data_IF_596824987891
#
_entry.id   IF_596824987891
#
_cell.length_a   1.000
_cell.length_b   1.000
_cell.length_c   1.000
_cell.angle_alpha   90.00
_cell.angle_beta   90.00
_cell.angle_gamma   90.00
#
_symmetry.space_group_name_H-M   'P 1'
#
loop_
_entity.id
_entity.type
_entity.pdbx_description
1 polymer ?
#
# COMPACT_ATOMS: atom_id res chain seq x y z
N UNK A 1 14.48 11.05 -20.60
CA UNK A 1 13.71 10.90 -19.98
C UNK A 1 13.48 10.03 -18.94
N UNK A 2 13.12 11.06 -18.04
CA UNK A 2 12.97 10.31 -16.21
C UNK A 2 12.03 8.92 -16.29
N UNK A 3 12.76 7.84 -15.81
CA UNK A 3 11.54 6.94 -15.89
C UNK A 3 10.55 7.17 -15.01
N UNK A 4 9.19 6.99 -15.61
CA UNK A 4 7.73 7.10 -14.65
C UNK A 4 7.81 5.41 -13.82
N UNK A 5 6.96 5.85 -12.36
CA UNK A 5 7.15 4.93 -11.25
C UNK A 5 6.26 4.14 -11.86
N UNK A 6 6.63 2.69 -11.87
CA UNK A 6 5.43 1.93 -12.41
C UNK A 6 4.27 1.49 -10.97
N UNK A 7 3.12 1.78 -11.13
CA UNK A 7 1.69 1.59 -10.24
C UNK A 7 1.14 0.62 -11.20
N UNK A 8 0.51 -0.60 -10.19
CA UNK A 8 0.01 -1.19 -10.68
C UNK A 8 -1.45 -0.90 -9.78
N UNK A 9 -2.88 -1.01 -10.20
CA UNK A 9 -4.09 -1.09 -9.85
C UNK A 9 -4.77 -2.20 -9.60
N UNK A 10 -5.03 -3.38 -8.86
CA UNK A 10 -5.40 -4.10 -8.78
C UNK A 10 -6.64 -4.40 -7.87
N UNK A 11 -7.86 -4.97 -8.63
CA UNK A 11 -8.90 -5.23 -7.62
C UNK A 11 -10.26 -6.18 -8.44
N UNK A 12 -11.13 -6.65 -8.10
CA UNK A 12 -12.15 -7.26 -8.94
C UNK A 12 -12.85 -6.34 -9.79
N UNK A 13 -13.08 -6.90 -11.08
CA UNK A 13 -13.63 -6.47 -12.25
C UNK A 13 -14.78 -6.53 -12.41
N UNK A 14 -14.70 -7.87 -12.17
CA UNK A 14 -16.02 -8.57 -13.07
C UNK A 14 -17.70 -7.82 -13.34
N UNK A 15 -18.13 -7.25 -11.98
CA UNK A 15 -19.09 -6.96 -12.16
C UNK A 15 -19.06 -5.27 -12.59
N UNK A 16 -20.32 -4.68 -12.66
CA UNK A 16 -20.35 -3.07 -13.40
C UNK A 16 -19.90 -1.77 -11.96
N UNK A 17 -20.14 -2.38 -11.26
CA UNK A 17 -19.60 -1.21 -9.75
C UNK A 17 -18.20 -1.59 -9.20
N UNK A 18 -17.82 -2.94 -9.44
CA UNK A 18 -16.21 -2.85 -9.32
C UNK A 18 -15.35 -1.96 -10.42
N UNK A 19 -15.87 -2.22 -12.17
CA UNK A 19 -15.21 -1.46 -12.70
C UNK A 19 -15.53 -0.03 -13.15
N UNK A 20 -16.65 0.57 -12.28
CA UNK A 20 -16.45 1.90 -12.67
C UNK A 20 -16.18 2.48 -10.87
N UNK A 21 -15.68 1.89 -9.96
CA UNK A 21 -14.82 2.11 -8.55
C UNK A 21 -13.49 2.02 -9.43
N UNK A 22 -13.01 0.93 -9.83
CA UNK A 22 -11.68 1.19 -10.09
C UNK A 22 -11.19 1.81 -11.35
N UNK A 23 -12.54 2.77 -12.10
CA UNK A 23 -11.81 3.81 -12.98
C UNK A 23 -11.83 4.48 -11.99
N UNK A 24 -12.74 5.08 -11.34
CA UNK A 24 -12.91 6.34 -10.47
C UNK A 24 -11.22 6.44 -9.28
N UNK A 25 -11.03 5.34 -8.80
CA UNK A 25 -9.74 5.24 -8.21
C UNK A 25 -8.46 5.43 -9.37
N UNK A 26 -8.26 4.75 -10.90
CA UNK A 26 -7.82 5.51 -11.34
C UNK A 26 -7.18 6.68 -11.41
N UNK A 27 -8.37 7.59 -11.88
CA UNK A 27 -8.63 8.71 -12.21
C UNK A 27 -7.83 9.76 -11.38
N UNK A 28 -8.61 9.66 -9.50
CA UNK A 28 -7.91 10.36 -8.47
C UNK A 28 -6.76 10.15 -8.09
N UNK A 29 -6.21 8.85 -9.00
CA UNK A 29 -4.56 8.34 -8.56
C UNK A 29 -3.84 9.09 -9.58
N UNK A 30 -4.27 9.54 -11.19
CA UNK A 30 -3.60 10.04 -12.00
C UNK A 30 -4.19 11.88 -11.69
N UNK A 31 -5.03 12.16 -11.35
CA UNK A 31 -5.10 13.57 -11.11
C UNK A 31 -4.37 13.78 -10.07
N UNK A 32 -4.04 13.16 -9.20
CA UNK A 32 -2.66 13.40 -8.13
C UNK A 32 -1.29 13.22 -8.22
N UNK A 33 -1.28 12.22 -9.25
CA UNK A 33 0.15 11.78 -9.62
C UNK A 33 0.99 12.25 -10.94
N UNK A 34 -0.17 12.68 -11.72
CA UNK A 34 0.28 12.83 -13.03
C UNK A 34 1.65 12.21 -14.04
N UNK A 35 2.65 13.21 -14.48
CA UNK A 35 3.19 12.63 -15.29
C UNK A 35 4.27 11.92 -14.49
N UNK A 36 4.43 11.40 -13.21
CA UNK A 36 5.57 10.51 -12.64
C UNK A 36 5.34 9.43 -12.52
N UNK A 37 4.08 8.60 -12.70
CA UNK A 37 3.86 7.46 -12.86
C UNK A 37 3.36 6.80 -14.31
N UNK A 38 3.68 5.53 -14.39
CA UNK A 38 3.01 4.73 -15.42
C UNK A 38 1.82 3.85 -14.72
N UNK A 39 0.93 3.99 -14.45
CA UNK A 39 -0.50 3.43 -13.97
C UNK A 39 -1.33 2.26 -14.90
N UNK A 40 -0.66 1.43 -14.51
CA UNK A 40 -1.20 0.00 -15.08
C UNK A 40 -2.91 -0.59 -14.37
N UNK A 41 -3.90 -0.76 -15.23
CA UNK A 41 -5.23 -0.74 -14.58
C UNK A 41 -5.51 -2.57 -15.46
N UNK A 42 -5.75 -3.26 -14.62
CA UNK A 42 -5.79 -4.77 -15.78
C UNK A 42 -6.85 -4.58 -16.77
N UNK A 43 -8.51 -4.06 -15.88
CA UNK A 43 -9.63 -3.61 -16.85
C UNK A 43 -9.22 -2.69 -18.18
N UNK A 44 -8.45 -1.96 -18.06
CA UNK A 44 -8.02 -1.04 -19.13
C UNK A 44 -7.22 -1.80 -20.60
N UNK A 45 -6.56 -2.96 -19.85
CA UNK A 45 -6.07 -3.71 -20.71
C UNK A 45 -6.44 -4.45 -22.00
N UNK A 46 -7.10 -3.78 -22.82
CA UNK A 46 -7.34 -4.12 -24.38
C UNK A 46 -6.84 -5.63 -24.59
N UNK A 47 -5.52 -5.96 -24.73
CA UNK A 47 -5.28 -7.39 -25.19
C UNK A 47 -5.47 -8.50 -24.62
N UNK A 48 -6.05 -8.60 -23.42
CA UNK A 48 -6.76 -9.31 -22.34
C UNK A 48 -8.20 -9.12 -22.15
N UNK A 49 -8.31 -8.28 -22.13
CA UNK A 49 -10.13 -7.85 -22.13
C UNK A 49 -11.17 -8.00 -23.30
N UNK A 50 -10.23 -7.80 -24.16
CA UNK A 50 -11.10 -8.09 -25.19
C UNK A 50 -11.95 -9.40 -25.81
N UNK A 51 -13.05 -9.53 -25.42
CA UNK A 51 -13.55 -10.89 -25.40
C UNK A 51 -13.41 -11.50 -26.64
N UNK A 52 -13.66 -10.68 -28.51
CA UNK A 52 -13.34 -11.11 -29.46
C UNK A 52 -11.67 -11.80 -29.38
N UNK A 53 -11.00 -11.67 -28.71
CA UNK A 53 -9.35 -12.14 -29.31
C UNK A 53 -9.46 -13.51 -28.09
N UNK A 54 -10.29 -14.02 -27.34
CA UNK A 54 -10.28 -15.43 -26.74
C UNK A 54 -9.31 -15.27 -25.86
N UNK A 55 -8.60 -14.78 -25.13
CA UNK A 55 -7.86 -14.65 -24.28
C UNK A 55 -7.65 -15.82 -23.59
N UNK A 56 -6.92 -16.59 -23.30
CA UNK A 56 -7.19 -17.71 -22.36
C UNK A 56 -6.77 -17.41 -20.45
N UNK A 57 -6.34 -18.45 -20.17
CA UNK A 57 -5.55 -18.72 -18.71
C UNK A 57 -3.96 -18.31 -18.73
N UNK A 58 -3.50 -18.42 -19.53
CA UNK A 58 -1.87 -18.16 -19.96
C UNK A 58 -2.08 -16.65 -20.52
N UNK A 59 -2.66 -16.46 -21.49
CA UNK A 59 -2.27 -14.83 -22.01
C UNK A 59 -2.59 -13.93 -20.57
N UNK A 60 -3.83 -13.94 -20.05
CA UNK A 60 -4.24 -12.90 -18.94
C UNK A 60 -2.77 -12.94 -17.85
N UNK A 61 -2.49 -14.11 -17.47
CA UNK A 61 -1.26 -14.44 -16.37
C UNK A 61 -0.10 -13.59 -16.64
N UNK A 62 0.36 -13.75 -18.08
CA UNK A 62 1.74 -13.09 -18.80
C UNK A 62 1.36 -11.79 -19.09
N UNK A 63 0.06 -11.01 -19.06
CA UNK A 63 -0.33 -10.18 -19.06
C UNK A 63 -0.14 -8.70 -18.17
N UNK A 64 -0.41 -9.74 -16.98
CA UNK A 64 0.09 -9.30 -16.00
C UNK A 64 0.57 -9.40 -15.11
N UNK A 65 1.36 -10.84 -14.66
CA UNK A 65 2.39 -11.08 -14.22
C UNK A 65 4.03 -10.04 -14.55
N UNK A 66 3.78 -9.92 -15.99
CA UNK A 66 5.02 -8.79 -16.94
C UNK A 66 4.67 -7.63 -16.02
N UNK A 67 3.83 -6.78 -15.63
CA UNK A 67 3.39 -5.79 -15.47
C UNK A 67 4.00 -5.89 -13.63
N UNK A 68 3.28 -6.80 -13.04
CA UNK A 68 3.47 -7.08 -11.61
C UNK A 68 5.58 -6.99 -11.04
N UNK A 69 5.90 -7.73 -12.20
CA UNK A 69 7.70 -7.76 -12.16
C UNK A 69 8.33 -6.36 -12.41
N UNK A 70 7.78 -5.56 -12.93
CA UNK A 70 7.92 -4.29 -13.31
C UNK A 70 7.72 -3.38 -12.04
N UNK A 71 6.50 -3.49 -11.34
CA UNK A 71 5.82 -2.66 -10.65
C UNK A 71 6.40 -2.31 -9.57
N UNK A 72 6.75 -1.06 -9.19
CA UNK A 72 6.99 0.12 -7.66
C UNK A 72 6.22 0.06 -6.81
N UNK A 73 4.77 0.51 -7.22
CA UNK A 73 3.93 0.31 -5.94
C UNK A 73 3.05 -0.19 -6.76
N UNK A 74 2.47 -1.51 -6.18
CA UNK A 74 1.07 -2.40 -6.37
C UNK A 74 0.01 -1.39 -5.14
N UNK A 75 -0.74 -1.38 -5.40
CA UNK A 75 -2.62 -1.17 -5.24
C UNK A 75 -3.23 -1.86 -5.17
N UNK A 76 -3.61 -2.50 -4.04
CA UNK A 76 -4.41 -3.66 -4.19
C UNK A 76 -5.96 -3.51 -3.37
N UNK A 77 -7.19 -3.12 -3.88
CA UNK A 77 -8.52 -2.95 -3.42
C UNK A 77 -8.70 -4.34 -2.54
N UNK A 78 -9.01 -4.68 -1.77
CA UNK A 78 -9.35 -5.56 -1.03
C UNK A 78 -10.70 -5.41 0.10
N UNK A 79 -11.51 -4.32 -0.26
CA UNK A 79 -13.05 -4.73 -0.09
C UNK A 79 -14.07 -5.44 -0.41
N UNK A 80 -14.92 -5.90 0.40
CA UNK A 80 -15.77 -7.32 0.53
C UNK A 80 -15.36 -8.01 1.25
N UNK A 81 -16.53 -8.82 1.06
CA UNK A 81 -16.18 -10.20 2.35
C UNK A 81 -15.36 -11.07 1.76
N UNK A 82 -15.14 -11.25 1.11
CA UNK A 82 -13.67 -11.61 1.13
C UNK A 82 -13.04 -11.47 -0.22
N UNK A 83 -11.24 -11.22 -0.12
CA UNK A 83 -10.26 -10.06 -1.13
C UNK A 83 -10.55 -10.84 -2.16
N UNK A 84 -10.85 -10.53 -3.62
CA UNK A 84 -10.78 -11.07 -4.63
C UNK A 84 -9.63 -11.97 -4.89
N UNK A 85 -9.70 -13.12 -5.33
CA UNK A 85 -8.97 -14.54 -5.62
C UNK A 85 -7.63 -13.78 -6.06
N UNK A 86 -7.72 -13.09 -7.75
CA UNK A 86 -6.76 -12.60 -7.99
C UNK A 86 -5.96 -11.18 -7.53
N UNK A 87 -6.57 -10.50 -7.32
CA UNK A 87 -5.81 -9.87 -6.36
C UNK A 87 -4.72 -10.44 -5.00
N UNK A 88 -5.41 -10.98 -4.59
CA UNK A 88 -4.78 -12.18 -3.33
C UNK A 88 -3.49 -13.02 -4.06
N UNK A 89 -3.61 -13.45 -5.02
CA UNK A 89 -2.20 -13.71 -5.67
C UNK A 89 -1.29 -13.32 -6.03
N UNK A 90 -1.64 -11.94 -6.39
CA UNK A 90 -0.99 -10.92 -6.77
C UNK A 90 -0.12 -10.34 -5.79
N UNK A 91 -1.02 -9.66 -4.76
CA UNK A 91 -0.23 -9.32 -3.53
C UNK A 91 0.61 -10.56 -2.85
N UNK A 92 0.61 -11.99 -3.07
CA UNK A 92 1.33 -13.02 -2.60
C UNK A 92 2.69 -12.91 -3.70
N UNK A 93 2.21 -12.00 -4.65
CA UNK A 93 3.63 -11.82 -5.86
C UNK A 93 4.54 -10.98 -5.25
N UNK A 94 3.81 -10.30 -5.14
CA UNK A 94 4.44 -8.47 -4.58
C UNK A 94 5.18 -8.77 -3.43
N UNK A 95 4.56 -9.45 -2.53
CA UNK A 95 5.20 -9.88 -1.11
C UNK A 95 6.40 -10.48 -1.18
N UNK A 96 6.46 -11.61 -2.29
CA UNK A 96 7.60 -12.16 -2.54
C UNK A 96 8.82 -11.59 -3.25
N UNK A 97 8.64 -10.72 -3.73
CA UNK A 97 8.71 -9.83 -4.91
C UNK A 97 9.94 -8.93 -3.10
N UNK A 98 9.19 -8.60 -2.73
CA UNK A 98 9.57 -7.25 -1.60
C UNK A 98 10.64 -8.38 -0.48
N UNK A 99 10.36 -9.59 -0.43
CA UNK A 99 11.19 -10.61 0.58
C UNK A 99 12.24 -10.95 -0.61
N UNK A 100 12.59 -10.77 -1.69
CA UNK A 100 13.47 -11.08 -2.59
C UNK A 100 14.54 -9.91 -2.72
N UNK A 101 14.09 -9.18 -2.91
CA UNK A 101 14.38 -7.70 -2.65
C UNK A 101 15.32 -6.97 -1.47
N UNK A 102 14.95 -7.36 -0.02
CA UNK A 102 15.40 -7.45 1.05
C UNK A 102 16.76 -8.62 0.93
N UNK A 103 16.74 -9.52 0.95
CA UNK A 103 17.94 -10.60 0.31
C UNK A 103 19.21 -9.64 -0.60
N UNK A 104 18.74 -9.12 -1.34
CA UNK A 104 19.50 -9.22 -3.20
C UNK A 104 19.52 -7.89 -3.49
N UNK A 105 18.21 -7.11 -2.90
CA UNK A 105 18.89 -5.60 -2.93
C UNK A 105 18.94 -5.09 -4.69
N UNK A 106 17.57 -6.07 -5.67
CA UNK A 106 18.02 -5.76 -6.81
C UNK A 106 16.93 -4.84 -7.86
N UNK A 107 16.68 -3.72 -6.93
CA UNK A 107 16.28 -2.83 -7.67
C UNK A 107 17.05 -1.39 -6.30
N UNK A 108 16.98 0.23 -7.05
CA UNK A 108 17.35 1.12 -6.17
C UNK A 108 16.05 0.90 -5.03
N UNK A 109 15.02 0.79 -5.33
CA UNK A 109 13.62 0.77 -4.21
C UNK A 109 13.07 -0.27 -4.02
N UNK A 110 12.76 -0.63 -2.79
CA UNK A 110 11.90 -1.51 -2.42
C UNK A 110 10.59 -1.71 -3.64
N UNK A 111 9.71 -2.82 -3.86
CA UNK A 111 8.66 -3.31 -4.08
C UNK A 111 7.59 -2.48 -2.71
N UNK A 112 6.36 -1.63 -2.82
CA UNK A 112 6.19 -1.62 -2.18
C UNK A 112 4.02 -1.95 -2.68
N UNK A 113 3.58 -2.56 -1.19
CA UNK A 113 1.92 -2.79 -1.38
C UNK A 113 1.24 -1.67 -0.46
N UNK A 114 0.16 -1.50 -1.23
CA UNK A 114 -0.74 0.00 -0.68
C UNK A 114 -1.91 -0.91 -0.65
N UNK A 115 -2.36 -1.36 0.50
CA UNK A 115 -4.25 -2.12 0.30
C UNK A 115 -5.02 -1.03 1.02
N UNK A 116 -6.17 -0.98 0.09
CA UNK A 116 -7.25 -0.35 0.03
C UNK A 116 -8.57 -1.02 1.00
N UNK A 117 -8.81 -0.75 1.99
CA UNK A 117 -10.02 -1.09 2.43
C UNK A 117 -10.83 -0.20 2.80
N UNK A 118 -11.97 0.02 1.97
CA UNK A 118 -12.83 1.16 2.81
C UNK A 118 -14.36 0.59 3.66
N UNK A 119 -14.06 -0.57 3.78
CA UNK A 119 -15.35 -1.68 4.63
C UNK A 119 -15.16 -0.97 6.00
N UNK A 120 -16.85 -0.56 6.43
CA UNK A 120 -16.92 0.05 7.52
C UNK A 120 -16.54 -0.78 9.25
N UNK A 121 -16.37 -2.30 8.36
CA UNK A 121 -15.93 -3.12 9.51
C UNK A 121 -14.27 -3.34 9.85
N UNK A 122 -13.53 -2.16 9.32
CA UNK A 122 -12.21 -1.98 9.04
C UNK A 122 -11.55 -2.77 10.12
N UNK A 123 -10.60 -3.62 9.83
CA UNK A 123 -9.57 -3.85 10.84
C UNK A 123 -8.70 -3.10 11.96
N UNK A 124 -8.72 -1.36 11.31
CA UNK A 124 -8.34 -0.52 12.23
C UNK A 124 -8.99 -0.40 13.07
N UNK A 125 -10.10 -0.61 13.48
CA UNK A 125 -11.17 -0.73 14.16
C UNK A 125 -10.57 -0.83 15.99
N UNK A 126 -10.98 0.08 17.22
CA UNK A 126 -10.68 0.05 18.67
C UNK A 126 -11.80 -1.48 18.80
N UNK A 127 -11.19 -2.14 19.19
CA UNK A 127 -12.18 -3.08 20.15
C UNK A 127 -11.64 -2.95 21.33
N UNK A 128 -13.20 -3.24 22.35
CA UNK A 128 -13.31 -2.96 23.45
C UNK A 128 -12.45 -4.51 24.36
N UNK A 129 -11.40 -4.73 24.59
CA UNK A 129 -11.34 -5.82 25.49
C UNK A 129 -12.21 -6.68 26.39
N UNK A 130 -11.73 -7.50 27.12
CA UNK A 130 -12.66 -8.37 27.96
C UNK A 130 -13.18 -7.76 29.10
N UNK A 131 -12.83 -6.57 29.32
CA UNK A 131 -12.58 -5.55 30.21
C UNK A 131 -13.46 -4.23 30.01
N UNK A 132 -13.83 -4.33 28.75
CA UNK A 132 -14.13 -2.87 28.33
C UNK A 132 -13.40 -1.88 28.25
N UNK A 133 -12.11 -2.00 27.97
CA UNK A 133 -10.81 -1.25 28.08
C UNK A 133 -11.12 -1.10 27.13
N UNK A 134 -10.83 0.13 26.42
CA UNK A 134 -10.49 0.31 24.93
C UNK A 134 -8.83 0.44 24.66
N UNK A 135 -8.81 -1.04 23.96
CA UNK A 135 -7.31 -1.71 23.16
C UNK A 135 -6.60 -0.34 22.57
N UNK A 136 -5.48 -0.16 23.19
CA UNK A 136 -4.92 1.50 22.74
C UNK A 136 -4.02 0.92 21.32
N UNK A 137 -3.91 -0.10 21.29
CA UNK A 137 -3.54 -0.56 20.25
C UNK A 137 -3.96 -0.53 18.40
N UNK A 138 -3.65 0.15 17.81
CA UNK A 138 -4.37 0.62 16.77
C UNK A 138 -4.11 -0.43 15.70
N UNK A 139 -3.18 -1.35 15.93
CA UNK A 139 -2.74 -2.66 14.97
C UNK A 139 -3.44 -4.01 15.61
N UNK A 140 -4.02 -3.63 16.13
CA UNK A 140 -4.76 -4.90 16.94
C UNK A 140 -5.68 -5.83 15.75
N UNK A 141 -5.33 -6.89 15.60
CA UNK A 141 -5.84 -7.93 14.80
C UNK A 141 -5.97 -9.11 15.44
N UNK A 142 -7.49 -9.56 15.29
CA UNK A 142 -7.70 -10.93 16.31
C UNK A 142 -8.25 -11.98 15.08
N UNK A 143 -7.84 -12.91 15.38
CA UNK A 143 -8.84 -14.09 14.53
C UNK A 143 -9.54 -13.95 14.86
N UNK A 144 -10.66 -13.31 14.55
CA UNK A 144 -12.14 -12.85 15.32
C UNK A 144 -12.37 -11.55 13.77
N UNK A 145 -11.43 -11.15 13.02
CA UNK A 145 -11.18 -10.58 12.09
C UNK A 145 -12.49 -10.83 10.48
N UNK A 146 -12.48 -10.25 10.04
CA UNK A 146 -13.52 -11.15 9.20
C UNK A 146 -12.81 -11.06 7.77
N UNK A 147 -11.53 -10.25 8.02
CA UNK A 147 -10.21 -10.52 7.10
C UNK A 147 -9.57 -11.61 6.91
N UNK A 148 -8.83 -12.25 5.43
CA UNK A 148 -7.70 -12.92 5.47
C UNK A 148 -6.45 -12.64 6.41
N UNK A 149 -6.09 -12.39 7.86
CA UNK A 149 -5.20 -12.12 8.34
C UNK A 149 -3.48 -12.07 7.74
N UNK A 150 -3.29 -13.36 7.06
CA UNK A 150 -2.09 -13.56 6.20
C UNK A 150 -2.23 -12.84 4.93
N UNK A 151 -2.98 -12.55 4.00
CA UNK A 151 -3.37 -11.67 3.23
C UNK A 151 -2.88 -10.24 3.80
N UNK A 152 -3.92 -9.58 4.43
CA UNK A 152 -3.28 -8.76 5.07
C UNK A 152 -2.02 -8.08 5.65
N UNK A 153 -1.47 -9.29 6.23
CA UNK A 153 0.23 -9.19 6.84
C UNK A 153 0.97 -9.14 5.35
N UNK A 154 0.38 -9.71 4.45
CA UNK A 154 1.56 -9.59 2.86
C UNK A 154 0.94 -8.14 2.75
N UNK A 155 0.01 -7.02 3.11
CA UNK A 155 -0.13 -5.98 2.85
C UNK A 155 0.96 -5.07 3.69
N UNK A 156 0.72 -5.47 5.49
CA UNK A 156 1.52 -4.50 6.19
C UNK A 156 2.68 -4.88 6.32
N UNK A 157 3.43 -5.83 6.28
CA UNK A 157 5.05 -6.32 6.57
C UNK A 157 5.38 -5.51 5.71
N UNK A 158 4.99 -5.21 3.83
CA UNK A 158 5.64 -4.47 2.89
C UNK A 158 5.12 -3.61 2.03
N UNK A 159 4.39 -2.65 2.79
CA UNK A 159 3.43 -1.25 2.94
C UNK A 159 2.77 -0.96 4.08
N UNK A 160 1.24 -0.58 3.31
CA UNK A 160 0.47 0.19 4.20
C UNK A 160 -0.93 -0.01 3.49
N UNK A 161 -1.94 -0.30 5.36
CA UNK A 161 -3.06 0.23 4.18
C UNK A 161 -3.86 1.11 4.91
N UNK A 162 -4.66 1.55 3.67
CA UNK A 162 -5.34 3.10 3.49
C UNK A 162 -6.93 2.48 3.70
N UNK A 163 -7.55 3.20 4.43
CA UNK A 163 -8.59 3.28 5.29
C UNK A 163 -9.52 4.28 4.35
N UNK A 164 -9.53 5.04 3.15
CA UNK A 164 -10.31 5.80 2.53
C UNK A 164 -9.46 6.34 1.05
N UNK A 165 -10.21 6.15 -0.07
CA UNK A 165 -9.68 6.80 -1.08
C UNK A 165 -8.76 8.21 -1.07
N UNK A 166 -8.91 8.90 -0.11
CA UNK A 166 -8.15 9.82 0.32
C UNK A 166 -6.77 9.86 0.95
N UNK A 167 -6.79 8.81 1.77
CA UNK A 167 -5.70 8.24 2.87
C UNK A 167 -4.67 7.24 1.48
N UNK A 168 -5.66 6.91 0.67
CA UNK A 168 -4.70 5.63 -0.53
C UNK A 168 -3.96 6.91 -1.53
N UNK A 169 -4.17 7.82 -1.49
CA UNK A 169 -3.77 8.84 -2.56
C UNK A 169 -2.75 9.61 -2.14
N UNK A 170 -2.94 10.19 -0.92
CA UNK A 170 -1.89 10.73 -0.09
C UNK A 170 -0.85 9.85 0.37
N UNK A 171 -0.66 8.44 0.44
CA UNK A 171 0.23 7.27 0.34
C UNK A 171 0.72 7.15 -0.73
N UNK A 172 0.03 7.34 -1.86
CA UNK A 172 0.94 6.79 -2.99
C UNK A 172 1.54 7.81 -3.13
N UNK A 173 1.20 8.99 -3.42
CA UNK A 173 2.23 10.57 -3.41
C UNK A 173 3.17 10.37 -2.34
N UNK A 174 2.82 10.46 -1.32
CA UNK A 174 4.17 10.41 -0.54
C UNK A 174 5.23 9.00 -0.97
N UNK A 175 4.55 7.33 -1.58
CA UNK A 175 5.75 6.59 -1.89
C UNK A 175 6.29 6.78 -3.23
N UNK A 176 5.48 8.09 -4.01
CA UNK A 176 6.38 8.48 -5.40
C UNK A 176 7.21 9.38 -5.17
N UNK A 177 6.87 10.47 -4.13
CA UNK A 177 8.07 11.33 -3.31
C UNK A 177 9.16 10.70 -3.15
N UNK A 178 9.55 9.68 -2.54
CA UNK A 178 10.41 8.96 -1.85
C UNK A 178 11.42 8.66 -2.87
N UNK A 179 10.56 7.63 -4.28
CA UNK A 179 11.28 7.21 -4.79
C UNK A 179 11.98 8.52 -6.19
N UNK A 180 11.13 9.78 -6.19
CA UNK A 180 11.87 10.48 -7.02
C UNK A 180 13.27 11.58 -6.26
N UNK A 181 12.51 11.42 -4.95
CA UNK A 181 13.70 12.01 -4.32
C UNK A 181 15.40 10.86 -4.20
N UNK A 182 14.82 10.28 -4.76
CA UNK A 182 16.33 9.38 -5.39
C UNK A 182 17.12 8.95 -3.42
N UNK A 183 16.02 8.55 -2.43
CA UNK A 183 16.31 7.87 -1.68
C UNK A 183 15.40 7.41 -0.35
N UNK A 184 15.51 5.95 0.64
CA UNK A 184 14.53 6.05 0.76
C UNK A 184 14.97 5.64 2.60
N UNK A 185 14.19 5.28 3.66
CA UNK A 185 14.69 5.42 4.97
C UNK A 185 14.83 3.61 5.00
N UNK A 186 16.12 3.71 5.64
CA UNK A 186 16.84 2.46 6.20
C UNK A 186 16.03 2.28 7.79
N UNK A 187 16.79 2.79 7.91
CA UNK A 187 16.59 2.62 9.66
C UNK A 187 16.22 3.46 10.24
N UNK A 188 15.03 3.79 11.76
CA UNK A 188 14.76 4.63 12.19
C UNK A 188 14.31 4.74 13.50
N UNK A 189 15.24 5.41 14.57
CA UNK A 189 15.53 5.33 16.27
C UNK A 189 15.32 6.26 16.94
N UNK A 190 14.49 5.80 17.99
CA UNK A 190 13.79 6.90 18.83
C UNK A 190 15.17 7.63 19.58
N UNK A 191 15.71 8.76 19.60
CA UNK A 191 16.36 9.50 20.12
C UNK A 191 16.22 9.59 21.64
N UNK A 192 15.07 10.58 21.84
CA UNK A 192 14.25 10.99 23.11
C UNK A 192 12.58 11.17 22.82
N UNK A 193 12.43 11.69 24.14
CA UNK A 193 10.90 12.06 23.84
C UNK A 193 10.74 13.44 24.16
N UNK A 194 10.62 14.77 23.42
CA UNK A 194 10.30 15.97 24.15
C UNK A 194 9.05 16.32 24.73
N UNK A 195 8.80 16.80 25.99
CA UNK A 195 7.45 17.50 26.09
C UNK A 195 7.38 18.99 26.29
N UNK A 196 6.65 19.36 25.19
CA UNK A 196 5.82 20.28 25.01
C UNK A 196 4.77 21.00 26.08
N UNK A 197 5.44 21.19 27.23
CA UNK A 197 4.76 22.10 28.19
C UNK A 197 3.84 23.23 28.33
N UNK A 198 3.50 23.95 26.94
CA UNK A 198 2.34 24.44 26.60
C UNK A 198 1.03 23.73 26.37
N UNK A 199 1.25 22.54 25.48
CA UNK A 199 0.15 22.06 25.15
C UNK A 199 0.36 20.89 26.23
N UNK A 200 1.11 19.98 26.88
CA UNK A 200 0.78 19.48 27.35
C UNK A 200 1.07 17.75 26.52
N UNK A 201 1.47 18.25 25.52
CA UNK A 201 1.69 17.18 24.59
C UNK A 201 3.76 16.59 24.48
N UNK A 202 3.54 15.09 24.30
CA UNK A 202 5.09 14.58 24.43
C UNK A 202 5.03 14.12 22.87
N UNK A 203 5.95 14.32 22.15
CA UNK A 203 6.97 14.27 20.91
C UNK A 203 8.00 13.26 20.92
N UNK A 204 8.05 12.70 19.96
CA UNK A 204 9.27 11.51 19.84
C UNK A 204 9.91 11.78 19.14
N UNK A 205 11.66 11.92 18.89
CA UNK A 205 11.73 12.31 18.55
C UNK A 205 12.82 11.37 17.87
N UNK A 206 13.18 11.45 16.09
CA UNK A 206 13.98 10.26 15.66
C UNK A 206 15.08 10.31 15.03
N UNK A 207 16.47 9.81 14.81
CA UNK A 207 17.38 9.95 13.83
C UNK A 207 16.73 9.23 12.86
N UNK A 208 16.51 9.12 11.17
CA UNK A 208 15.96 8.72 10.34
C UNK A 208 17.23 8.64 9.51
N UNK A 209 17.87 7.28 8.99
CA UNK A 209 18.74 7.28 7.97
C UNK A 209 18.29 6.38 6.90
N UNK A 210 19.22 7.26 6.29
CA UNK A 210 18.31 6.94 4.41
C UNK A 210 19.62 6.08 3.46
N UNK A 211 19.10 5.59 2.72
CA UNK A 211 19.67 4.73 1.65
C UNK A 211 20.88 5.48 1.10
N UNK A 212 21.25 6.31 0.64
CA UNK A 212 21.82 7.25 0.24
C UNK A 212 23.18 8.00 1.55
N UNK A 213 23.07 7.59 3.05
CA UNK A 213 23.72 7.52 3.52
C UNK A 213 23.78 8.41 4.45
N UNK A 214 23.01 9.50 4.21
CA UNK A 214 22.49 10.91 5.00
C UNK A 214 21.30 10.29 6.11
N UNK A 215 21.62 11.78 6.80
CA UNK A 215 20.52 10.95 8.67
C UNK A 215 20.12 12.73 8.29
N UNK A 216 18.85 12.82 9.31
CA UNK A 216 17.74 13.59 9.70
C UNK A 216 17.06 13.00 10.84
N UNK A 217 17.14 14.69 11.80
CA UNK A 217 16.39 14.39 13.25
C UNK A 217 14.73 14.69 12.76
N UNK A 218 13.86 13.98 12.92
CA UNK A 218 12.89 14.74 12.64
C UNK A 218 11.50 13.91 14.03
N UNK A 219 10.88 15.30 14.32
CA UNK A 219 9.90 15.12 15.16
C UNK A 219 8.94 14.60 14.91
N UNK A 220 8.83 13.67 15.41
CA UNK A 220 7.43 12.24 15.04
C UNK A 220 6.30 13.38 16.01
N UNK A 221 4.90 12.80 15.39
CA UNK A 221 3.54 12.61 16.03
C UNK A 221 3.38 12.96 17.28
N UNK A 222 2.58 13.51 18.17
CA UNK A 222 1.69 13.28 19.53
C UNK A 222 2.11 12.12 20.11
N UNK A 223 1.90 12.06 21.19
CA UNK A 223 1.73 10.08 22.10
C UNK A 223 0.58 10.14 21.65
N UNK A 224 -0.40 11.26 21.34
CA UNK A 224 -1.68 10.76 21.31
C UNK A 224 -2.29 10.62 20.35
N UNK A 225 -1.97 10.86 18.85
CA UNK A 225 -2.31 10.47 17.46
C UNK A 225 -1.39 9.19 17.01
N UNK A 226 -2.07 8.38 18.07
CA UNK A 226 -1.81 6.76 16.84
C UNK A 226 -2.91 6.05 16.49
#
# INVERSE_FOLDING_TARGET
MKNKIQVYLAGSMFCEADRMYNAFLAEKIRERLGEDIDLYVPQENKSINDKTKCADSHDIFWGDYNRLQKCDIFIARIDGDIPPSGTSAEIGIMSQRRQYWEQNKTTEFPPMILGLCTDSRNPKRTYLDAKNELMKNEDYESQYCYFNLFTLGCIKVNGELATSVDDLVDKSEAAVKIRLSGKYEVSRKLVYEELDVRTMTTYRIYEIKYSDGSSEIVKGGSKDER
#
